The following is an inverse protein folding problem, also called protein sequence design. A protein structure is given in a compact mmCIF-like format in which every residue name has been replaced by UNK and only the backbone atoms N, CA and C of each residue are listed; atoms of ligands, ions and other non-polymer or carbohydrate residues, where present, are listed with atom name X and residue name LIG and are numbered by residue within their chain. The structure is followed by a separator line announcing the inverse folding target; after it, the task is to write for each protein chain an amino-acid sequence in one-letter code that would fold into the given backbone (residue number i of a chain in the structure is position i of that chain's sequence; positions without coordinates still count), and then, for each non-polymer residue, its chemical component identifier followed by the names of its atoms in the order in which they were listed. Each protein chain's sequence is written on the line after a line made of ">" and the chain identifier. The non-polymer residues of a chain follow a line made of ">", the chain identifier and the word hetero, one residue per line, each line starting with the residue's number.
data_IF_274355586742
#
_entry.id   IF_274355586742
#
_cell.length_a   1.000
_cell.length_b   1.000
_cell.length_c   1.000
_cell.angle_alpha   90.00
_cell.angle_beta   90.00
_cell.angle_gamma   90.00
#
_symmetry.space_group_name_H-M   'P 1'
#
loop_
_entity.id
_entity.type
_entity.pdbx_description
1 polymer ?
#
# COMPACT_ATOMS: atom_id res chain seq x y z
N UNK A 1 -14.35 17.05 -3.08
CA UNK A 1 -13.24 15.98 -3.33
C UNK A 1 -12.86 15.06 -2.14
N UNK A 2 -12.28 14.16 -2.22
CA UNK A 2 -12.09 12.80 -0.95
C UNK A 2 -10.77 13.78 -0.83
N UNK A 3 -10.55 14.41 0.25
CA UNK A 3 -8.65 14.41 0.26
C UNK A 3 -8.24 13.06 0.99
N UNK A 4 -7.13 13.26 0.21
CA UNK A 4 -6.09 11.69 0.53
C UNK A 4 -5.27 11.83 1.62
N UNK A 5 -5.85 11.24 2.63
CA UNK A 5 -5.28 11.06 3.64
C UNK A 5 -3.98 10.21 3.74
N UNK A 6 -3.53 9.33 2.91
CA UNK A 6 -2.59 8.07 2.89
C UNK A 6 -2.89 7.44 1.07
N UNK A 7 -1.78 7.15 1.27
CA UNK A 7 -1.38 5.94 -0.08
C UNK A 7 -0.96 4.95 0.41
N UNK A 8 -0.59 3.79 -0.33
CA UNK A 8 0.02 2.43 -0.61
C UNK A 8 0.45 2.07 -2.28
N UNK A 9 1.73 2.36 -1.94
CA UNK A 9 2.54 2.04 -3.07
C UNK A 9 3.08 0.05 -3.58
N UNK A 10 2.57 -0.72 -4.70
CA UNK A 10 2.51 -2.14 -4.87
C UNK A 10 3.92 -2.13 -5.29
N UNK A 11 4.92 -3.12 -4.54
CA UNK A 11 6.02 -2.99 -5.02
C UNK A 11 6.42 -4.70 -5.26
N UNK A 12 7.65 -5.36 -4.90
CA UNK A 12 8.19 -6.36 -5.41
C UNK A 12 8.85 -7.31 -6.11
N UNK A 13 9.01 -8.37 -6.53
CA UNK A 13 9.46 -9.21 -8.09
C UNK A 13 8.48 -9.49 -8.78
N UNK A 14 6.95 -9.92 -7.49
CA UNK A 14 5.84 -10.24 -8.36
C UNK A 14 5.03 -9.19 -8.86
N UNK A 15 5.66 -7.53 -9.22
CA UNK A 15 5.15 -6.60 -9.97
C UNK A 15 5.87 -6.43 -11.15
N UNK A 16 5.01 -6.45 -12.21
CA UNK A 16 6.02 -6.23 -13.76
C UNK A 16 6.47 -5.07 -14.11
N UNK A 17 7.87 -5.03 -14.65
CA UNK A 17 9.11 -3.93 -14.77
C UNK A 17 8.43 -2.79 -15.21
N UNK A 18 7.90 -3.13 -16.18
CA UNK A 18 7.31 -2.11 -16.85
C UNK A 18 5.57 -1.34 -16.21
N UNK A 19 4.83 -1.65 -14.80
CA UNK A 19 4.03 -1.19 -14.33
C UNK A 19 3.96 0.09 -13.90
N UNK A 20 3.26 1.36 -14.13
CA UNK A 20 3.43 2.99 -14.03
C UNK A 20 3.36 3.07 -12.43
N UNK A 21 3.40 4.26 -11.80
CA UNK A 21 3.31 4.62 -10.85
C UNK A 21 1.68 4.91 -10.60
N UNK A 22 0.92 5.25 -11.50
CA UNK A 22 -0.59 5.39 -11.10
C UNK A 22 -1.17 3.75 -11.23
N UNK A 23 -0.33 2.33 -11.79
CA UNK A 23 -0.94 1.58 -11.46
C UNK A 23 -0.40 0.95 -10.48
N UNK A 24 0.83 1.28 -9.29
CA UNK A 24 1.37 0.88 -8.23
C UNK A 24 0.63 1.55 -7.19
N UNK A 25 0.06 2.48 -7.28
CA UNK A 25 -0.74 3.59 -6.48
C UNK A 25 -2.11 3.22 -5.90
N UNK A 26 -2.59 3.03 -4.79
CA UNK A 26 -4.00 3.21 -4.44
C UNK A 26 -3.81 4.14 -3.08
N UNK A 27 -4.90 5.88 -3.80
CA UNK A 27 -5.18 6.47 -2.50
C UNK A 27 -6.31 6.25 -1.72
N UNK A 28 -6.10 6.75 -0.65
CA UNK A 28 -6.93 6.06 0.97
C UNK A 28 -6.94 7.29 1.55
N UNK A 29 -8.35 7.24 1.81
CA UNK A 29 -8.88 8.47 2.86
C UNK A 29 -9.31 8.34 4.16
N UNK A 30 -9.96 9.64 4.81
CA UNK A 30 -10.11 9.39 6.35
C UNK A 30 -10.98 8.19 6.30
N UNK A 31 -12.00 7.50 5.45
CA UNK A 31 -12.89 6.62 5.65
C UNK A 31 -12.17 5.26 5.64
N UNK A 32 -11.04 5.44 5.14
CA UNK A 32 -10.33 4.04 5.14
C UNK A 32 -10.26 3.82 3.44
N UNK A 33 -9.55 2.25 3.46
CA UNK A 33 -8.97 1.59 2.70
C UNK A 33 -9.56 0.26 2.29
N UNK A 34 -9.77 -0.42 1.15
CA UNK A 34 -9.74 -2.03 1.31
C UNK A 34 -8.86 -2.12 0.59
N UNK A 35 -8.39 -3.33 0.17
CA UNK A 35 -7.11 -3.57 -0.85
C UNK A 35 -7.67 -5.08 -1.21
N UNK A 36 -7.64 -5.32 -2.23
CA UNK A 36 -8.38 -6.89 -2.40
C UNK A 36 -8.38 -6.92 -4.21
N UNK A 37 -8.83 -8.09 -4.73
CA UNK A 37 -9.25 -8.33 -5.95
C UNK A 37 -10.43 -7.75 -6.60
N UNK A 38 -11.07 -7.94 -5.42
CA UNK A 38 -12.72 -7.57 -5.71
C UNK A 38 -12.81 -5.84 -5.94
N UNK A 39 -11.75 -5.08 -5.24
CA UNK A 39 -11.69 -3.67 -5.20
C UNK A 39 -10.68 -3.11 -6.54
N UNK A 40 -9.35 -3.70 -6.61
CA UNK A 40 -8.89 -3.38 -7.56
C UNK A 40 -8.23 -4.33 -8.58
N UNK A 41 -9.42 -5.10 -9.25
CA UNK A 41 -9.17 -5.89 -10.42
C UNK A 41 -8.29 -5.96 -11.24
N UNK A 42 -8.66 -4.84 -12.16
CA UNK A 42 -8.16 -4.28 -13.52
C UNK A 42 -6.70 -4.18 -12.97
N UNK A 43 -6.57 -3.27 -11.83
CA UNK A 43 -5.00 -2.95 -11.91
C UNK A 43 -4.37 -3.77 -11.29
N UNK A 44 -4.58 -4.67 -10.40
CA UNK A 44 -3.90 -6.26 -9.88
C UNK A 44 -4.00 -6.64 -10.92
N UNK A 45 -4.39 -7.07 -12.29
CA UNK A 45 -3.97 -7.68 -13.46
C UNK A 45 -3.52 -7.31 -14.38
N UNK A 46 -3.16 -5.51 -14.57
CA UNK A 46 -2.35 -4.78 -15.09
C UNK A 46 -0.75 -5.10 -14.73
N UNK A 47 -0.95 -4.49 -13.25
CA UNK A 47 0.24 -4.71 -12.27
C UNK A 47 0.93 -5.63 -11.82
N UNK A 48 0.76 -6.99 -11.94
CA UNK A 48 1.33 -8.09 -11.36
C UNK A 48 1.88 -9.61 -12.25
N UNK A 49 2.90 -9.88 -11.95
CA UNK A 49 2.97 -11.16 -12.98
C UNK A 49 2.17 -12.01 -12.67
N UNK A 50 1.88 -12.96 -14.18
CA UNK A 50 0.66 -13.87 -14.41
C UNK A 50 0.88 -14.99 -13.49
N UNK A 51 -0.59 -15.73 -12.62
CA UNK A 51 -0.50 -16.47 -11.49
C UNK A 51 -0.58 -15.34 -9.99
N UNK A 52 0.10 -14.32 -9.99
CA UNK A 52 0.22 -13.89 -8.88
C UNK A 52 -0.87 -13.14 -8.09
N UNK A 53 -1.68 -12.91 -8.64
CA UNK A 53 -2.92 -12.28 -8.36
C UNK A 53 -4.14 -12.60 -7.38
N UNK A 54 -4.17 -14.69 -8.44
CA UNK A 54 -4.68 -15.23 -7.09
C UNK A 54 -4.29 -15.39 -5.86
N UNK A 55 -3.22 -15.03 -5.22
CA UNK A 55 -2.55 -14.84 -3.80
C UNK A 55 -3.62 -13.86 -3.10
N UNK A 56 -3.82 -12.70 -3.55
CA UNK A 56 -4.14 -11.52 -3.24
C UNK A 56 -5.90 -12.44 -3.16
N UNK A 57 -6.21 -12.00 -2.22
CA UNK A 57 -8.02 -12.28 -1.60
C UNK A 57 -9.28 -11.47 -2.26
N UNK A 58 -9.88 -11.66 -2.75
CA UNK A 58 -11.52 -10.54 -2.61
C UNK A 58 -11.20 -9.00 -2.06
N UNK A 59 -11.19 -9.37 -0.64
CA UNK A 59 -10.44 -8.32 0.34
C UNK A 59 -9.76 -9.17 1.30
N UNK A 60 -8.12 -8.43 0.64
CA UNK A 60 -7.20 -8.89 1.52
C UNK A 60 -6.87 -8.07 3.06
N UNK A 61 -6.83 -7.08 3.18
CA UNK A 61 -6.91 -5.81 4.20
C UNK A 61 -7.55 -5.11 3.80
N UNK A 62 -7.71 -4.01 5.32
CA UNK A 62 -7.99 -2.84 5.28
C UNK A 62 -7.38 -1.73 5.96
N UNK A 63 -6.99 -0.87 5.49
CA UNK A 63 -6.56 0.57 6.24
C UNK A 63 -7.31 1.26 7.05
N UNK A 64 -7.71 1.31 8.16
CA UNK A 64 -8.72 2.54 9.28
C UNK A 64 -8.23 3.66 9.65
N UNK A 65 -8.61 4.35 9.75
CA UNK A 65 -8.06 4.90 10.82
C UNK A 65 -8.59 4.75 12.54
N UNK A 66 -7.39 4.55 13.07
CA UNK A 66 -7.51 4.80 14.26
C UNK A 66 -7.83 5.70 15.18
N UNK A 67 -9.17 5.07 15.94
CA UNK A 67 -10.08 6.16 16.77
C UNK A 67 -9.43 7.07 18.13
N UNK A 68 -8.56 6.19 18.27
CA UNK A 68 -7.80 6.81 19.96
C UNK A 68 -6.52 7.44 19.45
N UNK A 69 -5.92 7.53 18.53
CA UNK A 69 -4.61 8.16 18.14
C UNK A 69 -4.45 9.17 17.06
N UNK A 70 -5.53 8.58 16.08
CA UNK A 70 -5.96 9.38 14.90
C UNK A 70 -5.23 9.15 13.72
N UNK A 71 -4.02 8.14 14.35
CA UNK A 71 -3.38 7.42 13.05
C UNK A 71 -3.85 6.33 12.36
N UNK A 72 -3.21 5.48 11.22
CA UNK A 72 -3.58 4.17 10.93
C UNK A 72 -3.28 3.07 11.47
N UNK A 73 -4.42 2.14 11.34
CA UNK A 73 -4.43 0.67 11.48
C UNK A 73 -4.70 -0.32 10.21
N UNK A 74 -3.31 -1.01 10.03
CA UNK A 74 -4.15 -2.29 9.23
C UNK A 74 -4.76 -3.58 10.17
N UNK A 75 -6.04 -3.85 9.11
CA UNK A 75 -6.76 -4.70 9.67
C UNK A 75 -6.74 -6.49 8.80
N UNK A 76 -5.91 -7.33 8.83
CA UNK A 76 -6.19 -8.47 7.97
C UNK A 76 -7.47 -9.18 7.86
N UNK A 77 -8.65 -8.87 6.76
CA UNK A 77 -9.87 -9.25 6.36
C UNK A 77 -9.74 -11.14 5.51
N UNK A 78 -8.66 -11.55 5.54
CA UNK A 78 -8.24 -12.50 4.56
C UNK A 78 -7.94 -13.56 5.55
N UNK A 79 -7.58 -14.86 5.09
CA UNK A 79 -6.83 -15.86 6.03
C UNK A 79 -5.39 -16.31 4.89
N UNK A 80 -5.69 -15.24 3.82
CA UNK A 80 -3.95 -15.50 3.59
C UNK A 80 -3.61 -14.31 3.75
N UNK A 81 -1.86 -15.11 4.26
CA UNK A 81 -0.93 -14.68 5.28
C UNK A 81 -0.58 -13.15 4.72
N UNK A 82 0.00 -12.43 5.99
CA UNK A 82 -0.10 -10.62 5.68
C UNK A 82 1.00 -10.73 6.85
N UNK A 83 2.26 -9.83 6.33
CA UNK A 83 2.96 -9.58 7.24
C UNK A 83 2.79 -7.94 7.99
N UNK A 84 3.09 -6.99 8.34
CA UNK A 84 3.67 -6.10 8.60
C UNK A 84 5.06 -5.90 8.96
N UNK A 85 6.22 -5.22 8.32
CA UNK A 85 7.28 -5.12 8.44
C UNK A 85 7.61 -3.62 8.65
N UNK A 86 8.26 -3.54 9.84
CA UNK A 86 9.15 -2.21 10.01
C UNK A 86 10.87 -2.43 11.01
N UNK A 87 11.59 -1.66 10.28
CA UNK A 87 12.68 -1.82 10.97
C UNK A 87 13.69 -3.19 11.10
N UNK A 88 12.99 -3.65 9.98
CA UNK A 88 13.67 -5.11 9.82
C UNK A 88 13.10 -6.24 10.79
N UNK A 89 12.05 -5.83 11.48
CA UNK A 89 11.00 -7.03 11.87
C UNK A 89 9.52 -6.43 11.51
N UNK A 90 9.41 -8.32 11.33
CA UNK A 90 8.18 -8.96 10.63
C UNK A 90 6.96 -9.25 11.67
N UNK A 91 5.70 -8.92 11.74
CA UNK A 91 4.83 -8.93 12.64
C UNK A 91 3.57 -9.44 11.60
N UNK A 92 3.39 -10.44 11.97
CA UNK A 92 1.97 -11.72 11.55
C UNK A 92 0.72 -10.78 11.78
N UNK A 93 0.14 -10.14 10.82
CA UNK A 93 -1.59 -9.23 10.82
C UNK A 93 -2.43 -10.92 11.38
N UNK A 94 -2.76 -10.50 12.72
CA UNK A 94 -3.85 -11.53 12.66
C UNK A 94 -5.69 -11.00 11.98
N UNK A 95 -5.83 -11.67 11.52
CA UNK A 95 -7.01 -11.62 11.59
C UNK A 95 -8.16 -11.22 11.81
N UNK A 96 -8.80 -9.90 11.76
CA UNK A 96 -9.61 -8.68 12.42
C UNK A 96 -9.04 -8.41 13.24
N UNK A 97 -7.65 -8.51 13.21
CA UNK A 97 -6.77 -7.48 14.85
C UNK A 97 -6.15 -6.91 14.47
N UNK A 98 -6.71 -4.92 14.85
CA UNK A 98 -5.55 -3.84 14.29
C UNK A 98 -4.12 -3.80 14.62
N UNK A 99 -3.10 -3.60 13.97
CA UNK A 99 -1.72 -3.38 13.65
C UNK A 99 -1.40 -1.72 13.59
N UNK A 100 -1.28 -1.02 14.13
CA UNK A 100 -0.72 0.12 14.12
C UNK A 100 0.04 0.51 12.83
N UNK A 101 -0.17 1.15 12.31
CA UNK A 101 1.07 1.70 10.65
C UNK A 101 1.51 3.10 11.29
N UNK A 102 2.59 2.84 10.22
CA UNK A 102 3.83 4.38 10.19
C UNK A 102 3.45 4.30 8.84
N UNK A 103 4.63 5.35 8.46
CA UNK A 103 4.82 6.58 7.19
C UNK A 103 6.23 5.26 7.07
N UNK A 104 6.36 4.39 5.74
CA UNK A 104 7.11 3.71 5.28
C UNK A 104 6.83 2.63 5.65
N UNK A 105 6.06 1.78 6.61
CA UNK A 105 5.81 0.30 6.67
C UNK A 105 5.89 -0.55 5.56
N UNK A 106 6.18 -1.50 5.58
CA UNK A 106 5.98 -2.76 4.67
C UNK A 106 4.83 -3.47 4.63
N UNK A 107 3.82 -3.94 4.06
CA UNK A 107 2.79 -4.61 4.12
C UNK A 107 2.87 -5.94 3.32
N UNK A 108 3.74 -6.88 3.61
CA UNK A 108 4.26 -8.26 2.87
C UNK A 108 3.23 -9.49 2.68
N UNK A 109 3.03 -10.05 1.59
CA UNK A 109 2.36 -10.85 1.26
C UNK A 109 2.90 -11.99 0.98
N UNK A 110 2.03 -13.63 1.24
CA UNK A 110 2.40 -14.73 0.93
C UNK A 110 2.15 -15.02 -0.51
N UNK A 111 2.83 -15.53 -1.52
CA UNK A 111 3.09 -15.98 -2.68
C UNK A 111 3.14 -17.51 -3.01
N UNK A 112 3.05 -18.09 -2.23
CA UNK A 112 2.89 -19.81 -1.99
C UNK A 112 4.47 -20.66 -1.99
N UNK A 113 5.01 -19.79 -1.32
CA UNK A 113 6.05 -20.18 -0.42
C UNK A 113 5.83 -21.52 0.42
N UNK A 114 6.61 -22.76 -0.10
CA UNK A 114 6.84 -23.99 1.34
C UNK A 114 6.14 -23.73 2.40
N UNK A 115 7.35 -22.70 3.04
CA UNK A 115 7.80 -22.85 4.79
C UNK A 115 6.35 -21.49 4.73
N UNK A 116 5.63 -21.26 4.31
CA UNK A 116 4.61 -20.09 4.68
C UNK A 116 5.44 -18.66 4.76
N UNK A 117 6.77 -18.47 4.94
CA UNK A 117 7.13 -16.96 4.27
C UNK A 117 6.83 -16.26 3.67
N UNK A 118 6.71 -15.30 3.35
CA UNK A 118 6.52 -14.33 2.13
C UNK A 118 7.73 -14.06 1.17
N UNK A 119 8.38 -14.71 1.18
CA UNK A 119 10.09 -14.41 0.79
C UNK A 119 10.59 -16.20 0.57
N UNK A 120 10.13 -17.12 0.91
CA UNK A 120 10.49 -18.52 1.24
C UNK A 120 10.69 -19.63 0.17
N UNK A 121 11.33 -20.31 -0.03
CA UNK A 121 11.72 -21.20 -1.19
C UNK A 121 10.07 -21.68 -1.92
N UNK A 122 9.88 -21.27 -3.24
CA UNK A 122 8.95 -21.50 -4.02
C UNK A 122 7.99 -20.73 -4.04
N UNK A 123 8.27 -19.56 -3.46
CA UNK A 123 7.39 -18.06 -3.78
C UNK A 123 7.12 -17.71 -5.32
N UNK A 124 6.06 -16.98 -5.26
CA UNK A 124 6.06 -16.83 -6.75
C UNK A 124 6.29 -15.05 -7.13
N UNK A 125 7.50 -15.33 -6.24
CA UNK A 125 8.29 -13.72 -6.24
C UNK A 125 7.92 -12.98 -4.88
N UNK A 126 8.66 -11.68 -4.55
CA UNK A 126 8.01 -10.92 -3.36
C UNK A 126 6.79 -10.28 -3.82
N UNK A 127 5.55 -10.05 -3.06
CA UNK A 127 4.45 -8.56 -3.43
C UNK A 127 4.50 -8.21 -1.55
N UNK A 128 4.48 -6.67 -2.08
CA UNK A 128 4.27 -5.81 -0.71
C UNK A 128 3.51 -4.23 -1.50
N UNK A 129 2.77 -3.83 -0.12
CA UNK A 129 2.88 -2.28 -0.52
C UNK A 129 3.41 -1.83 0.84
N UNK A 130 4.18 -0.68 0.40
CA UNK A 130 4.63 0.02 1.20
C UNK A 130 3.61 1.24 1.45
N UNK A 131 3.21 1.70 2.70
CA UNK A 131 2.20 2.51 3.45
C UNK A 131 2.96 3.83 3.40
N UNK A 132 2.21 5.23 2.96
CA UNK A 132 2.94 6.75 3.05
C UNK A 132 1.53 7.03 3.20
N UNK A 133 1.98 7.13 4.68
CA UNK A 133 0.80 8.38 5.29
C UNK A 133 1.41 10.33 5.31
N UNK A 134 0.10 11.05 4.30
CA UNK A 134 0.56 12.03 3.48
C UNK A 134 0.94 13.00 4.53
N UNK A 135 0.49 13.18 6.10
CA UNK A 135 1.13 13.91 6.89
C UNK A 135 2.35 13.95 7.40
N UNK A 136 2.91 12.48 7.32
CA UNK A 136 4.23 12.36 7.23
C UNK A 136 5.24 12.50 5.97
N UNK A 137 5.05 12.71 4.88
CA UNK A 137 5.63 12.95 4.11
C UNK A 137 6.25 14.18 4.23
N UNK A 138 7.50 14.79 3.85
CA UNK A 138 8.37 15.75 3.89
C UNK A 138 7.70 16.77 2.82
N UNK A 139 7.95 18.22 3.86
CA UNK A 139 7.17 19.28 2.97
C UNK A 139 7.57 19.68 1.28
N UNK A 140 8.41 18.87 0.70
CA UNK A 140 9.06 19.13 -0.57
C UNK A 140 8.23 18.73 -1.49
N UNK A 141 6.62 18.37 -1.63
CA UNK A 141 5.84 18.74 -2.75
C UNK A 141 4.21 19.53 -2.17
N UNK A 142 5.06 20.77 -1.61
CA UNK A 142 4.09 22.30 -1.60
C UNK A 142 5.06 23.27 -2.42
N UNK A 143 5.39 22.44 -3.36
CA UNK A 143 5.97 23.74 -3.96
C UNK A 143 6.15 23.36 -5.64
N UNK A 144 5.13 23.34 -6.18
CA UNK A 144 4.63 23.88 -7.81
C UNK A 144 3.41 24.30 -8.05
N UNK A 145 3.06 25.68 -6.99
CA UNK A 145 1.86 26.37 -8.17
C UNK A 145 2.18 27.56 -7.01
N UNK A 146 3.49 28.37 -6.66
CA UNK A 146 3.37 29.88 -6.47
C UNK A 146 4.26 30.49 -7.19
N UNK A 147 4.95 30.48 -8.26
CA UNK A 147 5.83 31.24 -9.28
C UNK A 147 5.86 31.03 -10.09
N UNK A 148 4.36 32.07 -10.99
CA UNK A 148 4.64 33.13 -12.39
C UNK A 148 2.98 34.05 -12.22
N UNK A 149 3.67 34.59 -11.32
CA UNK A 149 3.06 35.67 -11.21
C UNK A 149 3.46 37.35 -10.59
N UNK A 150 3.84 38.55 -11.48
CA UNK A 150 4.56 39.34 -10.79
C UNK A 150 6.18 39.01 -11.25
N UNK A 151 6.11 38.72 -12.80
CA UNK A 151 7.08 39.74 -13.76
C UNK A 151 6.41 40.25 -15.15
N UNK A 152 5.24 41.02 -14.89
CA UNK A 152 4.58 42.17 -15.74
C UNK A 152 3.87 43.17 -15.65
N UNK A 153 5.24 44.11 -14.56
CA UNK A 153 5.14 45.61 -14.48
C UNK A 153 6.42 45.99 -14.22
N UNK A 154 7.53 47.03 -15.26
CA UNK A 154 7.37 47.74 -15.60
C UNK A 154 7.50 48.21 -16.69
N UNK A 155 7.28 49.13 -17.75
CA UNK A 155 7.48 49.65 -19.08
C UNK A 155 9.14 50.61 -19.05
#
# INVERSE_FOLDING_TARGET
>A
ETEVAFCVELGGTAVRPGASASLRRIAGGHGGLTVGRLHQRQQLAEALCDDVAQYVSREHFRIERNAICGGFNLVALSSNLLWLSRAGQRVEARRNEPLPLAHGDVLQFYTGASDYTPDGPGCRGTLYWIFYDAASAPMQSRMVEETVAVQKQVG
#
